data_IF_687166310633
#
_entry.id   IF_687166310633
#
_cell.length_a   1.000
_cell.length_b   1.000
_cell.length_c   1.000
_cell.angle_alpha   90.00
_cell.angle_beta   90.00
_cell.angle_gamma   90.00
#
_symmetry.space_group_name_H-M   'P 1'
#
loop_
_entity.id
_entity.type
_entity.pdbx_description
1 polymer ?
#
# COMPACT_ATOMS: atom_id res chain seq x y z
N UNK A 1 18.50 16.60 10.41
CA UNK A 1 18.55 15.57 11.84
C UNK A 1 18.01 16.35 13.46
N UNK A 2 16.75 16.81 12.99
CA UNK A 2 15.89 17.44 14.16
C UNK A 2 15.69 16.58 15.20
N UNK A 3 15.74 15.09 15.14
CA UNK A 3 15.47 14.55 16.75
C UNK A 3 14.41 13.56 16.73
N UNK A 4 13.43 13.79 15.34
CA UNK A 4 12.21 13.23 15.22
C UNK A 4 12.15 11.66 15.47
N UNK A 5 10.97 11.40 16.19
CA UNK A 5 11.16 9.60 16.22
C UNK A 5 10.80 9.31 15.08
N UNK A 6 9.12 9.76 14.45
CA UNK A 6 9.02 8.89 13.37
C UNK A 6 8.80 10.50 11.97
N UNK A 7 8.26 10.18 11.11
CA UNK A 7 7.73 11.12 9.57
C UNK A 7 6.47 10.10 9.04
N UNK A 8 5.67 10.92 8.98
CA UNK A 8 4.16 10.17 8.00
C UNK A 8 3.86 10.68 6.65
N UNK A 9 4.65 10.18 5.83
CA UNK A 9 4.29 10.54 4.53
C UNK A 9 3.27 10.38 4.52
N UNK A 10 2.31 10.74 3.51
CA UNK A 10 1.11 10.91 2.66
C UNK A 10 0.85 10.32 1.60
N UNK A 11 0.99 9.02 1.16
CA UNK A 11 0.84 8.45 -0.29
C UNK A 11 -0.22 8.34 -1.10
N UNK A 12 -0.91 8.39 -0.95
CA UNK A 12 -2.38 8.38 -1.81
C UNK A 12 -2.98 10.28 -1.73
N UNK A 13 -2.27 10.72 -0.57
CA UNK A 13 -2.54 12.12 -1.06
C UNK A 13 -1.52 12.82 -1.69
N UNK A 14 -0.59 12.55 -2.30
CA UNK A 14 0.65 12.72 -3.35
C UNK A 14 -0.22 12.50 -4.42
N UNK A 15 -0.14 11.24 -5.09
CA UNK A 15 -0.99 10.28 -5.56
C UNK A 15 -2.35 11.68 -6.27
N UNK A 16 -2.98 11.63 -5.53
CA UNK A 16 -4.07 12.42 -5.51
C UNK A 16 -3.82 13.98 -6.24
N UNK A 17 -2.51 14.27 -5.70
CA UNK A 17 -2.49 15.61 -6.21
C UNK A 17 -1.70 15.77 -7.61
N UNK A 18 -1.17 15.38 -7.86
CA UNK A 18 -0.43 14.49 -9.20
C UNK A 18 -1.80 14.37 -10.06
N UNK A 19 -2.85 13.53 -9.86
CA UNK A 19 -3.92 13.69 -10.73
C UNK A 19 -4.83 14.79 -10.80
N UNK A 20 -4.86 15.56 -9.62
CA UNK A 20 -5.33 17.01 -9.83
C UNK A 20 -4.46 17.56 -10.92
N UNK A 21 -3.21 17.99 -10.99
CA UNK A 21 -2.39 18.95 -11.54
C UNK A 21 -2.73 18.41 -13.48
N UNK A 22 -3.18 17.16 -13.61
CA UNK A 22 -3.33 16.84 -14.75
C UNK A 22 -4.72 16.50 -15.12
N UNK A 23 -5.40 17.11 -14.62
CA UNK A 23 -6.86 17.47 -14.59
C UNK A 23 -7.79 15.95 -14.76
N UNK A 24 -7.27 14.80 -14.33
CA UNK A 24 -7.42 13.43 -14.38
C UNK A 24 -8.73 13.42 -13.45
N UNK A 25 -10.10 12.84 -13.76
CA UNK A 25 -10.80 12.40 -12.74
C UNK A 25 -10.73 10.97 -12.26
N UNK A 26 -10.45 10.87 -10.74
CA UNK A 26 -10.26 9.80 -10.13
C UNK A 26 -11.36 9.68 -8.66
N UNK A 27 -11.36 8.36 -8.66
CA UNK A 27 -12.33 7.78 -7.26
C UNK A 27 -11.06 7.94 -6.03
N UNK A 28 -11.33 8.18 -4.97
CA UNK A 28 -10.41 8.12 -3.78
C UNK A 28 -9.41 6.40 -3.74
N UNK A 29 -10.04 5.80 -3.81
CA UNK A 29 -9.65 4.38 -3.91
C UNK A 29 -9.00 3.86 -5.32
N UNK A 30 -9.09 4.65 -6.67
CA UNK A 30 -8.27 4.18 -7.41
C UNK A 30 -7.22 4.11 -7.51
N UNK A 31 -6.44 3.02 -7.88
CA UNK A 31 -4.67 2.68 -7.91
C UNK A 31 -4.20 3.97 -8.50
N UNK A 32 -3.05 4.21 -8.10
CA UNK A 32 -2.29 5.09 -9.18
C UNK A 32 -0.97 4.32 -9.17
N UNK A 33 -0.11 3.88 -10.29
CA UNK A 33 0.82 3.45 -10.26
C UNK A 33 2.03 4.11 -9.89
N UNK A 34 2.60 3.46 -9.27
CA UNK A 34 3.84 2.99 -8.05
C UNK A 34 5.01 4.27 -9.30
N UNK A 35 5.23 3.67 -10.29
CA UNK A 35 5.87 4.43 -11.25
C UNK A 35 5.63 5.32 -11.78
N UNK A 36 4.40 6.23 -11.58
CA UNK A 36 3.86 7.05 -11.95
C UNK A 36 3.02 7.12 -12.97
N UNK A 37 3.11 8.19 -13.69
CA UNK A 37 2.20 8.53 -15.03
C UNK A 37 3.14 8.75 -16.13
N UNK A 38 2.59 8.60 -17.15
CA UNK A 38 3.24 9.27 -18.37
C UNK A 38 2.26 9.61 -19.26
N UNK A 39 2.57 11.14 -19.69
CA UNK A 39 1.86 11.99 -20.74
C UNK A 39 2.76 12.24 -21.58
N UNK A 40 2.01 12.10 -22.93
CA UNK A 40 3.18 12.55 -24.37
C UNK A 40 5.11 12.05 -24.32
N UNK A 41 4.60 10.88 -24.01
CA UNK A 41 6.38 10.36 -24.09
C UNK A 41 6.91 10.95 -22.50
N UNK A 42 6.43 11.95 -21.99
CA UNK A 42 7.31 12.68 -20.40
C UNK A 42 6.54 11.78 -19.57
N UNK A 43 7.60 11.78 -17.91
CA UNK A 43 6.98 11.31 -17.29
C UNK A 43 6.65 12.46 -16.12
N UNK A 44 5.91 12.32 -15.64
CA UNK A 44 5.15 13.15 -14.55
C UNK A 44 5.39 12.95 -13.44
N UNK A 45 5.96 14.55 -12.70
CA UNK A 45 6.49 14.03 -11.45
C UNK A 45 6.34 15.93 -10.88
N UNK A 46 5.86 15.74 -9.45
CA UNK A 46 6.19 16.78 -8.87
C UNK A 46 7.62 16.95 -7.74
N UNK A 47 8.45 17.88 -8.42
CA UNK A 47 9.65 18.47 -8.28
C UNK A 47 10.48 16.53 -8.04
N UNK A 48 10.70 16.11 -8.93
CA UNK A 48 11.26 14.50 -9.35
C UNK A 48 9.98 13.66 -8.29
N UNK A 49 9.32 13.50 -8.06
CA UNK A 49 8.22 12.69 -7.06
C UNK A 49 7.11 12.17 -8.08
N UNK A 50 7.51 11.19 -8.52
CA UNK A 50 6.08 10.62 -9.54
C UNK A 50 4.87 9.54 -8.64
N UNK A 51 5.17 9.50 -7.49
CA UNK A 51 3.86 8.82 -6.75
C UNK A 51 3.81 8.75 -5.57
N UNK A 52 3.15 8.63 -4.46
CA UNK A 52 3.10 8.57 -3.13
C UNK A 52 3.73 7.34 -2.75
N UNK A 53 3.75 6.22 -3.48
CA UNK A 53 5.15 4.98 -3.28
C UNK A 53 6.47 5.44 -3.30
N UNK A 54 6.64 6.02 -4.48
CA UNK A 54 7.95 7.15 -4.66
C UNK A 54 8.76 7.86 -3.67
N UNK A 55 7.39 8.29 -3.39
CA UNK A 55 8.23 9.30 -2.47
C UNK A 55 8.76 8.72 -1.41
N UNK A 56 7.68 7.46 -0.26
CA UNK A 56 8.11 7.12 0.51
C UNK A 56 9.07 6.04 0.34
N UNK A 57 9.72 5.52 -0.38
CA UNK A 57 10.79 5.37 -1.32
C UNK A 57 12.07 5.86 -1.56
N UNK A 58 11.98 7.01 -1.89
CA UNK A 58 12.89 7.78 -1.92
C UNK A 58 13.52 8.52 -0.22
N UNK A 59 12.08 7.90 0.77
CA UNK A 59 12.13 9.17 1.91
C UNK A 59 13.17 7.84 2.84
N UNK A 60 12.74 6.19 2.56
CA UNK A 60 13.69 5.34 3.27
C UNK A 60 15.07 5.11 2.47
N UNK A 61 15.44 5.28 1.64
CA UNK A 61 16.63 5.18 0.76
C UNK A 61 17.41 5.91 1.31
N UNK A 62 16.98 7.46 1.56
CA UNK A 62 17.73 8.55 2.24
C UNK A 62 18.03 7.79 3.60
N UNK A 63 16.91 7.73 4.30
CA UNK A 63 17.45 7.25 5.75
C UNK A 63 18.21 6.05 5.80
N UNK A 64 18.25 5.06 5.26
CA UNK A 64 19.38 3.82 5.00
C UNK A 64 20.59 4.94 4.64
N UNK A 65 20.83 5.61 3.78
CA UNK A 65 22.03 6.56 3.53
C UNK A 65 23.05 7.11 4.10
N UNK A 66 21.90 7.90 5.34
CA UNK A 66 22.41 8.69 6.25
C UNK A 66 22.50 7.67 7.74
N UNK A 67 22.34 6.99 7.62
CA UNK A 67 21.91 6.01 9.15
C UNK A 67 20.52 6.58 9.90
N UNK A 68 19.71 7.21 9.44
CA UNK A 68 18.45 8.23 10.17
C UNK A 68 17.73 7.05 10.91
N UNK A 69 17.69 7.16 11.87
CA UNK A 69 16.66 6.39 12.93
C UNK A 69 15.18 6.82 13.01
N UNK A 70 14.55 7.69 12.42
CA UNK A 70 13.43 7.97 12.35
C UNK A 70 12.94 7.25 11.73
N UNK A 71 11.59 6.40 12.25
CA UNK A 71 10.81 5.74 11.44
C UNK A 71 9.70 5.98 10.61
N UNK A 72 9.33 5.32 9.53
CA UNK A 72 8.37 5.71 8.83
C UNK A 72 7.04 5.50 8.51
N UNK A 73 6.15 5.96 9.20
CA UNK A 73 4.63 6.09 9.15
C UNK A 73 4.24 5.94 7.95
N UNK A 74 3.68 5.32 7.08
CA UNK A 74 3.70 5.73 5.47
C UNK A 74 1.59 5.64 5.93
N UNK A 75 1.19 6.84 5.03
CA UNK A 75 -0.20 7.10 5.94
C UNK A 75 -0.84 7.39 4.01
N UNK A 76 -2.56 7.37 4.54
CA UNK A 76 -3.31 7.52 3.38
C UNK A 76 -3.14 6.39 2.46
N UNK A 77 -3.02 5.17 2.58
CA UNK A 77 -3.27 4.32 1.66
C UNK A 77 -4.55 3.86 1.47
N UNK A 78 -4.94 3.58 0.10
CA UNK A 78 -6.07 3.74 -0.89
C UNK A 78 -6.70 2.39 -0.60
N UNK A 79 -5.70 1.20 -1.53
CA UNK A 79 -6.44 0.24 -1.76
C UNK A 79 -5.02 -1.06 -1.42
N UNK A 80 -5.79 -2.20 -1.70
CA UNK A 80 -4.11 -3.32 -0.83
C UNK A 80 -3.23 -3.51 -2.02
N UNK A 81 -3.44 -3.10 -3.39
CA UNK A 81 -1.87 -3.12 -3.90
C UNK A 81 -1.12 -1.81 -3.56
N UNK A 82 -1.56 -1.09 -3.35
CA UNK A 82 -0.54 0.50 -2.21
C UNK A 82 -0.02 -0.24 -1.25
N UNK A 83 -0.58 -0.78 -0.31
CA UNK A 83 0.12 -1.06 0.54
C UNK A 83 0.87 -2.29 0.74
N UNK A 84 0.72 -3.39 -0.30
CA UNK A 84 1.55 -4.40 -0.55
C UNK A 84 2.87 -3.77 -1.20
N UNK A 85 2.98 -2.61 -1.76
CA UNK A 85 4.03 -1.70 -2.89
C UNK A 85 4.64 -1.37 -1.61
N UNK A 86 3.81 -0.35 -0.56
CA UNK A 86 4.95 0.21 0.59
C UNK A 86 5.24 -0.80 1.74
N UNK A 87 4.59 -2.21 1.50
CA UNK A 87 5.61 -3.39 2.81
C UNK A 87 6.42 -3.70 1.70
N UNK A 88 6.93 -3.63 0.49
CA UNK A 88 7.78 -4.20 -0.59
C UNK A 88 9.33 -3.36 -0.11
N UNK A 89 8.86 -2.05 -0.13
CA UNK A 89 10.02 -0.60 0.53
C UNK A 89 10.21 -1.13 2.28
N UNK A 90 9.69 -1.67 2.74
CA UNK A 90 10.64 -1.79 4.35
C UNK A 90 10.20 -0.79 5.13
N UNK A 91 9.13 -0.45 5.11
CA UNK A 91 8.60 0.74 5.83
C UNK A 91 8.16 0.54 7.78
N UNK A 92 8.46 0.97 8.34
CA UNK A 92 7.86 0.42 10.43
C UNK A 92 6.76 -0.07 10.06
N UNK A 93 5.56 1.19 9.80
CA UNK A 93 4.47 1.19 9.94
C UNK A 93 3.81 1.66 9.20
N UNK A 94 2.63 0.73 8.97
CA UNK A 94 1.52 1.84 7.62
C UNK A 94 0.07 1.97 8.43
N UNK A 95 -0.29 2.85 7.75
CA UNK A 95 -1.59 3.54 8.25
C UNK A 95 -2.60 2.90 7.21
N UNK A 96 -3.53 1.66 7.77
CA UNK A 96 -4.29 1.34 6.60
C UNK A 96 -5.89 1.26 7.27
N UNK A 97 -6.44 2.03 6.63
CA UNK A 97 -7.87 1.78 6.67
C UNK A 97 -8.82 0.88 6.72
N UNK A 98 -10.01 0.92 7.53
CA UNK A 98 -10.81 -0.88 7.40
C UNK A 98 -11.08 -1.23 6.40
N UNK A 99 -11.58 -0.66 5.82
CA UNK A 99 -12.25 -0.89 3.83
C UNK A 99 -10.99 -1.92 3.38
N UNK A 100 -9.81 -1.08 3.37
CA UNK A 100 -9.10 -1.36 2.54
C UNK A 100 -8.32 -3.06 3.18
N UNK A 101 -8.21 -3.14 4.93
CA UNK A 101 -7.64 -4.59 5.52
C UNK A 101 -8.76 -5.31 5.14
N UNK A 102 -10.49 -5.22 4.82
CA UNK A 102 -11.32 -6.34 4.76
C UNK A 102 -10.97 -6.65 3.26
N UNK A 103 -10.54 -5.80 2.61
CA UNK A 103 -10.48 -5.85 0.85
C UNK A 103 -9.16 -6.89 0.49
N UNK A 104 -8.08 -6.64 1.80
CA UNK A 104 -6.48 -7.65 1.69
C UNK A 104 -6.85 -9.02 1.88
N UNK A 105 -8.03 -9.60 3.11
CA UNK A 105 -8.25 -10.63 3.19
C UNK A 105 -9.04 -11.27 2.15
N UNK A 106 -10.57 -10.91 1.48
CA UNK A 106 -11.46 -10.95 0.31
C UNK A 106 -10.11 -11.57 -0.77
N UNK A 107 -9.91 -12.49 -0.54
CA UNK A 107 -9.97 -12.99 -2.15
C UNK A 107 -10.62 -14.71 -2.45
N UNK A 108 -11.51 -14.53 -3.80
CA UNK A 108 -11.92 -15.15 -4.49
C UNK A 108 -11.75 -16.89 -4.53
N UNK A 109 -10.25 -17.27 -4.68
CA UNK A 109 -9.35 -18.61 -4.79
C UNK A 109 -9.37 -18.71 -2.61
N UNK A 110 -8.85 -17.55 -2.01
CA UNK A 110 -9.02 -18.07 -0.95
C UNK A 110 -10.68 -18.99 -0.35
N UNK A 111 -11.48 -18.05 -0.79
CA UNK A 111 -12.93 -18.67 -0.35
C UNK A 111 -13.15 -20.16 -0.83
N UNK A 112 -13.26 -19.91 -2.30
CA UNK A 112 -12.90 -21.45 -3.09
C UNK A 112 -11.96 -22.35 -2.37
N UNK A 113 -10.99 -22.39 -1.82
CA UNK A 113 -10.07 -23.16 -0.88
C UNK A 113 -10.54 -23.86 -0.17
N UNK A 114 -11.50 -22.66 1.15
CA UNK A 114 -11.63 -22.96 2.05
C UNK A 114 -12.83 -24.00 2.05
N UNK A 115 -13.96 -23.62 0.61
CA UNK A 115 -14.89 -24.44 0.86
C UNK A 115 -14.52 -26.17 0.44
N UNK A 116 -13.37 -25.83 -0.78
CA UNK A 116 -12.95 -27.39 -1.05
C UNK A 116 -12.47 -28.04 -0.19
N UNK A 117 -11.28 -27.51 1.03
CA UNK A 117 -10.63 -28.16 1.60
C UNK A 117 -11.78 -28.73 3.05
N UNK A 118 -12.87 -27.75 3.38
CA UNK A 118 -14.07 -28.46 3.96
C UNK A 118 -14.93 -29.37 3.67
N UNK A 119 -15.12 -29.34 2.29
CA UNK A 119 -15.61 -30.70 1.61
C UNK A 119 -14.65 -32.33 1.80
N UNK A 120 -13.10 -31.60 1.66
CA UNK A 120 -12.38 -33.07 1.38
C UNK A 120 -12.29 -33.27 2.75
N UNK A 121 -12.65 -32.57 4.47
CA UNK A 121 -12.77 -33.12 5.32
C UNK A 121 -12.95 -34.83 5.54
N UNK A 122 -12.25 -35.74 6.13
CA UNK A 122 -12.97 -37.21 6.40
C UNK A 122 -13.70 -37.05 7.73
N UNK A 123 -14.65 -37.93 7.68
CA UNK A 123 -15.22 -37.66 8.53
C UNK A 123 -15.38 -38.04 9.64
N UNK A 124 -13.94 -38.63 9.97
CA UNK A 124 -13.19 -38.79 11.26
C UNK A 124 -12.73 -37.86 12.12
N UNK A 125 -11.82 -36.76 10.87
CA UNK A 125 -11.72 -35.40 11.32
C UNK A 125 -12.57 -34.05 11.81
N UNK A 126 -13.65 -34.62 10.91
CA UNK A 126 -14.86 -33.69 11.09
C UNK A 126 -15.25 -32.60 13.08
N UNK A 127 -15.06 -33.73 13.43
CA UNK A 127 -15.03 -33.50 15.09
C UNK A 127 -14.08 -32.87 15.88
N UNK A 128 -12.80 -32.83 15.45
CA UNK A 128 -12.14 -31.43 15.53
C UNK A 128 -12.86 -29.99 15.67
N UNK A 129 -12.90 -29.52 14.42
CA UNK A 129 -14.20 -28.72 14.08
C UNK A 129 -14.91 -28.00 14.60
N UNK A 130 -15.88 -28.93 15.51
CA UNK A 130 -17.20 -28.92 16.37
C UNK A 130 -16.77 -28.16 17.75
N UNK A 131 -16.88 -26.88 17.69
CA UNK A 131 -16.56 -25.86 19.31
C UNK A 131 -17.64 -25.40 19.37
#
# INVERSE_FOLDING_TARGET
KAGANYVSPFAGRIDDFIRKNMGINFNKNDYFPAEGLVSEGKQISDNGIVSGVDLVKKIKKIFENYEIKTKIIAASLRNPRQVMEISQIGVEIATVPFDVLLQMIQHTKTFEGIVKFSEDIVPEYAKIFEV
#
